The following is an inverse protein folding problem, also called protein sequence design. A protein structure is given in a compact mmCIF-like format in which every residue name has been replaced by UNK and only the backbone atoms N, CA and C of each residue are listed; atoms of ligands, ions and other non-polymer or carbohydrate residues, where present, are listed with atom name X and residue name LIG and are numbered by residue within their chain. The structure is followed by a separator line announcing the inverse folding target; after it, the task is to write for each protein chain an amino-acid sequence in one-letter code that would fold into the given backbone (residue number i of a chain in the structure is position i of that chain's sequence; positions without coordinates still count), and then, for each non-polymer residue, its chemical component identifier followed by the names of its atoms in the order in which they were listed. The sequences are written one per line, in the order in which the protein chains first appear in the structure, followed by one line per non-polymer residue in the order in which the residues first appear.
data_IF_372917011526
#
_entry.id   IF_372917011526
#
_cell.length_a   1.000
_cell.length_b   1.000
_cell.length_c   1.000
_cell.angle_alpha   90.00
_cell.angle_beta   90.00
_cell.angle_gamma   90.00
#
_symmetry.space_group_name_H-M   'P 1'
#
loop_
_entity.id
_entity.type
_entity.pdbx_description
1 polymer ?
#
# COMPACT_ATOMS: atom_id res chain seq x y z
N UNK A 1 1.50 -0.47 -16.83
CA UNK A 1 1.50 -0.56 -15.78
C UNK A 1 0.59 -1.82 -15.20
N UNK A 2 1.36 -2.26 -14.08
CA UNK A 2 0.64 -3.40 -13.17
C UNK A 2 1.10 -3.55 -12.35
N UNK A 3 0.47 -3.26 -11.06
CA UNK A 3 0.29 -4.49 -10.46
C UNK A 3 -0.68 -5.25 -10.47
N UNK A 4 0.63 -6.17 -11.00
CA UNK A 4 -0.45 -7.75 -11.29
C UNK A 4 -1.54 -7.61 -10.29
N UNK A 5 -2.78 -8.04 -10.41
CA UNK A 5 -3.41 -8.19 -9.61
C UNK A 5 -3.01 -9.69 -8.72
N UNK A 6 -2.95 -9.16 -7.34
CA UNK A 6 -2.37 -10.63 -6.19
C UNK A 6 -2.85 -11.94 -6.56
N UNK A 7 -3.24 -12.27 -7.40
CA UNK A 7 -4.36 -13.42 -7.89
C UNK A 7 -3.56 -15.05 -7.51
N UNK A 8 -2.59 -14.98 -6.66
CA UNK A 8 -1.91 -16.00 -6.26
C UNK A 8 -1.78 -15.84 -4.76
N UNK A 9 -2.55 -14.80 -3.94
CA UNK A 9 -2.91 -14.87 -2.65
C UNK A 9 -4.18 -15.28 -2.51
N UNK A 10 -4.38 -15.97 -2.03
CA UNK A 10 -5.85 -17.79 -1.73
C UNK A 10 -6.88 -16.78 -1.53
N UNK A 11 -8.05 -16.80 -1.98
CA UNK A 11 -9.05 -16.19 -2.28
C UNK A 11 -10.19 -16.08 -0.94
N UNK A 12 -9.30 -16.94 -0.02
CA UNK A 12 -9.69 -17.16 1.21
C UNK A 12 -10.01 -15.88 2.14
N UNK A 13 -9.10 -15.14 1.61
CA UNK A 13 -8.59 -14.23 2.69
C UNK A 13 -9.64 -12.59 1.51
N UNK A 14 -10.06 -12.97 0.37
CA UNK A 14 -11.13 -12.43 -0.06
C UNK A 14 -12.84 -12.55 0.62
N UNK A 15 -12.78 -13.21 1.51
CA UNK A 15 -14.07 -13.27 2.21
C UNK A 15 -14.93 -11.66 2.22
N UNK A 16 -15.24 -11.27 1.26
CA UNK A 16 -15.89 -9.86 1.57
C UNK A 16 -16.56 -9.48 3.23
N UNK A 17 -15.73 -9.27 3.93
CA UNK A 17 -15.99 -8.45 5.03
C UNK A 17 -16.90 -7.31 4.67
N UNK A 18 -18.24 -7.10 4.69
CA UNK A 18 -18.60 -5.72 5.04
C UNK A 18 -18.43 -5.14 6.14
N UNK A 19 -16.83 -4.52 6.20
CA UNK A 19 -16.84 -3.52 6.84
C UNK A 19 -17.49 -2.21 6.22
N UNK A 20 -18.70 -2.15 7.04
CA UNK A 20 -18.65 -0.42 7.21
C UNK A 20 -17.33 0.48 8.48
N UNK A 21 -16.15 0.89 7.06
CA UNK A 21 -15.33 1.52 7.09
C UNK A 21 -15.52 2.81 8.00
N UNK A 22 -16.45 3.03 8.83
CA UNK A 22 -16.09 4.09 9.94
C UNK A 22 -15.70 4.61 10.49
N UNK A 23 -14.30 5.47 10.37
CA UNK A 23 -13.10 5.82 11.21
C UNK A 23 -11.93 5.10 11.36
N UNK A 24 -12.07 4.15 10.54
CA UNK A 24 -10.42 2.60 10.59
C UNK A 24 -9.39 3.82 10.51
N UNK A 25 -8.03 3.91 10.92
CA UNK A 25 -6.98 4.30 10.76
C UNK A 25 -6.01 3.14 10.27
N UNK A 26 -5.24 3.40 9.96
CA UNK A 26 -3.56 2.75 9.63
C UNK A 26 -2.64 3.41 10.38
N UNK A 27 -1.75 2.44 11.39
CA UNK A 27 -0.47 2.49 12.07
C UNK A 27 0.42 1.96 11.69
N UNK A 28 1.60 2.96 11.51
CA UNK A 28 2.81 2.91 11.68
C UNK A 28 3.77 3.37 12.31
N UNK A 29 4.97 2.87 13.21
CA UNK A 29 5.94 3.85 13.87
C UNK A 29 6.74 4.69 12.72
N UNK A 30 6.92 5.77 13.67
CA UNK A 30 7.87 6.96 13.05
C UNK A 30 9.00 6.79 12.28
N UNK A 31 9.68 5.38 12.87
CA UNK A 31 10.82 4.65 12.15
C UNK A 31 10.42 4.31 10.92
N UNK A 32 9.01 3.47 10.60
CA UNK A 32 8.80 2.80 9.06
C UNK A 32 8.61 3.96 8.54
N UNK A 33 7.46 5.31 8.79
CA UNK A 33 7.17 5.99 8.08
C UNK A 33 9.01 6.88 7.80
N UNK A 34 9.63 7.05 8.07
CA UNK A 34 10.80 7.83 7.63
C UNK A 34 11.72 6.57 6.76
N UNK A 35 11.98 5.59 7.05
CA UNK A 35 12.38 3.90 5.96
C UNK A 35 11.29 4.82 4.70
N UNK A 36 10.15 4.34 4.88
CA UNK A 36 9.85 4.65 3.16
C UNK A 36 9.63 5.82 2.71
N UNK A 37 9.90 6.90 3.41
CA UNK A 37 10.24 8.95 3.05
C UNK A 37 11.61 8.37 1.84
N UNK A 38 12.20 7.94 2.66
CA UNK A 38 13.99 7.81 2.42
C UNK A 38 13.93 6.81 1.24
N UNK A 39 13.29 5.43 1.23
CA UNK A 39 13.45 4.98 0.22
C UNK A 39 12.45 5.77 -1.45
N UNK A 40 11.37 6.35 -1.48
CA UNK A 40 10.64 7.09 -1.97
C UNK A 40 11.61 7.92 -2.68
N UNK A 41 12.09 8.71 -1.73
CA UNK A 41 12.98 9.81 -2.48
C UNK A 41 14.62 9.37 -3.11
N UNK A 42 15.45 8.10 -2.51
CA UNK A 42 16.24 7.69 -3.09
C UNK A 42 15.80 6.90 -4.77
N UNK A 43 14.63 6.77 -4.81
CA UNK A 43 14.05 6.26 -6.43
C UNK A 43 14.15 6.96 -7.31
N UNK A 44 14.26 7.98 -7.43
CA UNK A 44 13.60 9.51 -7.84
C UNK A 44 14.85 9.28 -9.14
N UNK A 45 14.03 9.46 -10.29
CA UNK A 45 12.90 9.53 -10.76
C UNK A 45 11.67 9.39 -11.13
N UNK A 46 11.87 8.40 -10.97
CA UNK A 46 10.69 6.57 -10.64
C UNK A 46 10.09 6.28 -9.48
N UNK A 47 8.50 6.27 -9.54
CA UNK A 47 7.69 5.62 -8.46
C UNK A 47 8.58 4.77 -7.71
N UNK A 48 8.44 4.75 -6.53
CA UNK A 48 9.12 3.62 -5.21
C UNK A 48 7.49 2.63 -4.88
N UNK A 49 7.98 1.48 -4.72
CA UNK A 49 6.41 0.96 -4.18
C UNK A 49 6.83 -0.05 -2.95
N UNK A 50 6.15 -0.67 -1.93
CA UNK A 50 6.56 -1.39 -1.03
C UNK A 50 5.51 -2.33 -0.39
N UNK A 51 5.63 -3.11 0.40
CA UNK A 51 4.14 -4.58 0.80
C UNK A 51 4.35 -4.14 2.25
N UNK A 52 3.69 -3.52 2.92
CA UNK A 52 3.30 -3.38 4.51
C UNK A 52 2.29 -5.06 4.88
N UNK A 53 3.28 -5.14 6.16
CA UNK A 53 2.53 -6.26 6.34
C UNK A 53 1.86 -5.93 7.78
N UNK A 54 1.30 -6.73 8.36
CA UNK A 54 0.55 -7.29 9.56
C UNK A 54 -1.11 -7.26 10.20
N UNK A 55 -1.52 -6.73 10.79
CA UNK A 55 -2.93 -7.26 11.45
C UNK A 55 -3.74 -6.46 11.21
N UNK A 56 -4.88 -6.64 10.88
CA UNK A 56 -6.59 -5.72 10.56
C UNK A 56 -7.27 -6.00 12.34
N UNK A 57 -7.40 -5.23 13.19
CA UNK A 57 -8.07 -5.62 13.94
C UNK A 57 -9.67 -3.99 13.59
N UNK A 58 -10.60 -4.33 14.37
CA UNK A 58 -11.76 -3.34 14.24
C UNK A 58 -11.84 -1.79 14.27
N UNK A 59 -10.98 -1.40 14.56
CA UNK A 59 -10.39 0.41 14.67
C UNK A 59 -8.89 0.59 13.91
N UNK A 60 -8.37 -0.87 13.14
CA UNK A 60 -7.05 -0.27 12.83
C UNK A 60 -6.60 -1.54 11.54
N UNK A 61 -5.70 -0.92 10.36
CA UNK A 61 -4.43 -1.47 10.55
C UNK A 61 -3.27 -1.39 10.79
N UNK A 62 -3.03 -2.40 11.65
CA UNK A 62 -2.23 -2.14 12.45
C UNK A 62 -0.30 -2.92 11.32
N UNK A 63 0.46 -1.90 11.19
CA UNK A 63 1.57 -2.26 9.91
C UNK A 63 2.12 -3.08 11.37
N UNK A 64 3.26 -4.07 10.71
CA UNK A 64 4.52 -4.60 11.61
C UNK A 64 5.83 -4.76 11.04
N UNK A 65 5.68 -4.97 9.74
CA UNK A 65 6.99 -5.11 8.66
C UNK A 65 6.62 -4.35 7.31
N UNK A 66 7.46 -3.52 6.97
CA UNK A 66 7.73 -3.05 5.49
C UNK A 66 8.38 -4.30 4.66
N UNK A 67 8.06 -4.23 3.71
CA UNK A 67 8.97 -4.90 2.50
C UNK A 67 9.51 -4.02 1.48
N UNK A 68 10.28 -3.80 1.30
CA UNK A 68 10.53 -2.83 0.23
C UNK A 68 10.64 -3.40 -0.85
N UNK A 69 10.12 -2.85 -2.40
CA UNK A 69 10.20 -3.34 -3.72
C UNK A 69 10.39 -3.15 -4.58
N UNK A 70 11.03 -2.91 -5.87
CA UNK A 70 11.96 -3.09 -7.01
C UNK A 70 9.92 -2.23 -8.10
N UNK A 71 10.61 -1.41 -7.95
CA UNK A 71 9.71 -1.14 -9.34
C UNK A 71 9.78 -1.54 -10.21
N UNK A 72 9.72 -2.56 -10.68
CA UNK A 72 9.77 -3.81 -12.60
C UNK A 72 9.85 -2.77 -13.84
N UNK A 73 8.76 -1.53 -13.62
CA UNK A 73 8.22 -0.76 -14.74
C UNK A 73 9.42 0.16 -15.10
N UNK A 74 9.96 0.37 -13.71
CA UNK A 74 10.76 1.83 -13.39
C UNK A 74 10.37 2.77 -14.60
N UNK A 75 8.87 3.15 -13.86
CA UNK A 75 8.13 4.19 -14.49
C UNK A 75 8.27 5.54 -13.35
N UNK A 76 8.17 6.38 -14.25
CA UNK A 76 7.96 7.99 -13.45
C UNK A 76 6.77 7.78 -13.02
N UNK A 77 5.50 7.66 -13.16
CA UNK A 77 3.72 7.86 -13.40
C UNK A 77 3.34 5.97 -13.05
N UNK A 78 3.90 5.16 -12.88
CA UNK A 78 3.52 4.17 -12.35
C UNK A 78 4.03 2.84 -12.11
N UNK A 79 3.86 1.74 -11.23
CA UNK A 79 4.66 1.04 -10.44
C UNK A 79 4.29 -0.85 -11.23
N UNK A 80 5.25 -1.24 -10.77
CA UNK A 80 4.70 -2.72 -10.92
C UNK A 80 5.53 -3.58 -10.02
N UNK A 81 5.13 -4.38 -9.23
CA UNK A 81 5.56 -5.57 -8.12
C UNK A 81 5.45 -6.51 -8.94
N UNK A 82 6.66 -7.56 -9.04
CA UNK A 82 6.64 -8.79 -9.62
C UNK A 82 5.92 -9.75 -8.87
N UNK A 83 5.30 -10.34 -9.77
CA UNK A 83 4.31 -11.41 -8.83
C UNK A 83 5.41 -12.35 -7.97
N UNK A 84 6.72 -12.88 -8.55
CA UNK A 84 7.10 -13.66 -7.49
C UNK A 84 7.78 -13.18 -6.29
N UNK A 85 7.70 -11.44 -5.95
CA UNK A 85 7.77 -10.69 -5.13
C UNK A 85 7.28 -10.84 -4.16
N UNK A 86 5.50 -10.63 -4.95
CA UNK A 86 3.98 -10.98 -3.94
C UNK A 86 4.01 -12.07 -3.65
N UNK A 87 4.38 -12.61 -4.01
CA UNK A 87 3.83 -14.77 -3.67
C UNK A 87 5.28 -14.91 -2.34
N UNK A 88 6.69 -13.91 -2.28
CA UNK A 88 6.88 -14.32 -1.09
C UNK A 88 6.49 -13.57 -0.33
N UNK A 89 6.66 -12.13 -0.68
CA UNK A 89 5.97 -11.38 1.21
C UNK A 89 4.48 -12.33 1.33
N UNK A 90 3.90 -12.74 0.58
CA UNK A 90 2.38 -13.00 1.10
C UNK A 90 3.23 -14.33 2.25
N UNK A 91 3.82 -15.71 1.63
CA UNK A 91 4.55 -16.17 2.95
C UNK A 91 5.67 -16.30 3.85
N UNK A 92 5.79 -14.97 4.07
CA UNK A 92 6.70 -14.30 5.04
C UNK A 92 5.59 -13.67 6.06
N UNK A 93 4.53 -13.37 5.55
CA UNK A 93 2.95 -12.95 6.01
C UNK A 93 2.21 -14.15 7.15
N UNK A 94 2.04 -14.93 6.35
CA UNK A 94 1.48 -16.36 6.88
C UNK A 94 2.23 -17.07 7.90
N UNK A 95 3.75 -17.03 7.51
CA UNK A 95 4.32 -17.72 8.62
C UNK A 95 5.14 -16.82 9.94
N UNK A 96 4.46 -15.67 9.59
CA UNK A 96 4.57 -14.50 11.15
C UNK A 96 2.50 -14.73 11.60
N UNK A 97 1.44 -15.33 10.90
CA UNK A 97 0.22 -15.08 11.10
C UNK A 97 0.30 -13.30 11.03
N UNK A 98 0.81 -13.13 10.31
CA UNK A 98 0.30 -11.34 9.27
C UNK A 98 -0.64 -11.79 8.20
N UNK A 99 -1.00 -10.65 7.64
CA UNK A 99 -1.55 -10.44 6.10
C UNK A 99 -0.81 -9.43 5.73
N UNK A 100 -0.89 -9.12 3.80
CA UNK A 100 -0.38 -7.86 3.54
C UNK A 100 -1.66 -7.13 3.41
N UNK A 101 -1.49 -5.53 4.39
CA UNK A 101 -2.33 -5.03 4.88
C UNK A 101 -2.70 -3.21 4.47
N UNK A 102 -1.78 -2.74 3.41
CA UNK A 102 -1.05 -1.87 2.32
C UNK A 102 -0.11 -2.35 1.12
N UNK A 103 -0.62 -1.42 0.70
CA UNK A 103 0.58 -0.86 -0.52
C UNK A 103 1.12 0.40 -0.28
N UNK A 104 2.52 0.56 -0.14
CA UNK A 104 2.80 1.99 -0.75
C UNK A 104 3.09 2.11 -1.75
N UNK A 105 3.38 3.61 -2.49
CA UNK A 105 4.19 3.83 -3.66
C UNK A 105 4.49 5.69 -3.67
N UNK A 106 5.55 6.17 -4.09
CA UNK A 106 5.83 7.24 -4.36
C UNK A 106 5.02 8.13 -5.65
N UNK A 107 4.53 9.40 -5.66
CA UNK A 107 4.31 9.97 -6.94
C UNK A 107 5.67 11.04 -6.61
N UNK A 108 6.73 11.10 -7.85
CA UNK A 108 7.90 12.20 -8.11
C UNK A 108 7.65 13.61 -8.62
N UNK A 109 6.22 13.02 -9.24
CA UNK A 109 6.25 15.00 -9.91
C UNK A 109 4.74 15.37 -9.74
N UNK A 110 3.28 14.27 -9.05
CA UNK A 110 2.38 14.51 -8.82
C UNK A 110 1.86 14.65 -7.37
N UNK A 111 0.75 15.19 -6.98
CA UNK A 111 0.33 14.99 -5.28
C UNK A 111 -0.29 13.68 -5.25
N UNK A 112 0.14 13.58 -3.24
CA UNK A 112 0.04 12.18 -2.86
C UNK A 112 -1.90 11.96 -2.71
N UNK A 113 -2.49 11.51 -4.02
CA UNK A 113 -3.29 11.47 -4.52
C UNK A 113 -3.52 10.19 -5.27
N UNK A 114 -4.78 9.52 -5.33
CA UNK A 114 -4.83 8.21 -6.40
C UNK A 114 -4.81 9.04 -7.83
N UNK A 115 -3.81 8.29 -8.82
CA UNK A 115 -4.11 8.76 -10.33
C UNK A 115 -5.52 7.62 -10.72
N UNK A 116 -5.89 7.89 -11.84
CA UNK A 116 -6.68 6.93 -12.17
C UNK A 116 -6.63 5.69 -12.31
N UNK A 117 -4.99 5.41 -12.91
CA UNK A 117 -4.72 4.43 -12.52
C UNK A 117 -4.35 3.74 -11.51
N UNK A 118 -3.87 3.88 -10.29
CA UNK A 118 -4.08 3.49 -9.23
C UNK A 118 -5.63 2.77 -8.48
N UNK A 119 -6.50 3.79 -8.70
CA UNK A 119 -7.63 3.45 -8.42
C UNK A 119 -8.28 1.80 -9.32
N UNK A 120 -7.59 1.73 -10.50
CA UNK A 120 -8.01 0.53 -10.78
C UNK A 120 -7.16 -0.80 -10.37
N UNK A 121 -6.22 -0.15 -9.89
CA UNK A 121 -5.30 -1.11 -8.68
C UNK A 121 -6.16 -1.41 -7.40
N UNK A 122 -6.50 -0.63 -6.69
CA UNK A 122 -7.06 -0.45 -5.31
C UNK A 122 -8.52 -1.50 -5.70
N UNK A 123 -9.24 -1.34 -6.67
CA UNK A 123 -10.20 -2.35 -7.13
C UNK A 123 -9.99 -3.49 -6.68
N UNK A 124 -8.88 -4.18 -7.56
CA UNK A 124 -8.64 -5.52 -7.26
C UNK A 124 -7.82 -5.69 -5.96
N UNK A 125 -7.16 -4.60 -5.01
CA UNK A 125 -6.23 -4.87 -4.02
C UNK A 125 -6.57 -4.08 -3.08
N UNK A 126 -8.65 -4.37 -2.01
CA UNK A 126 -8.63 -3.47 -1.35
C UNK A 126 -8.31 -2.90 -0.50
N UNK A 127 -7.55 -3.12 -0.11
CA UNK A 127 -6.84 -2.15 1.41
C UNK A 127 -6.36 -1.41 1.52
N UNK A 128 -5.81 -0.59 2.05
CA UNK A 128 -5.09 0.84 2.65
C UNK A 128 -4.02 0.67 1.50
N UNK A 129 -3.63 2.10 1.15
CA UNK A 129 -2.71 2.65 0.12
C UNK A 129 -2.24 3.95 0.34
N UNK A 130 -1.04 3.91 1.01
CA UNK A 130 -0.17 5.13 0.98
C UNK A 130 0.34 5.91 -0.09
N UNK A 131 0.38 6.62 -0.54
CA UNK A 131 0.88 7.41 -1.40
C UNK A 131 1.59 8.63 -0.27
N UNK A 132 2.82 8.69 -1.28
CA UNK A 132 3.62 9.55 -0.83
C UNK A 132 4.08 10.79 -2.01
N UNK A 133 3.95 12.35 -1.49
CA UNK A 133 4.06 12.98 -2.95
C UNK A 133 5.66 13.71 -3.10
N UNK A 134 6.67 13.19 -3.99
CA UNK A 134 7.92 13.91 -3.72
C UNK A 134 8.58 15.23 -3.71
N UNK A 135 6.75 16.26 -4.36
CA UNK A 135 6.50 17.51 -4.71
C UNK A 135 6.22 18.30 -3.35
N UNK A 136 5.09 17.38 -2.80
CA UNK A 136 4.35 18.29 -1.76
C UNK A 136 5.04 17.97 -0.24
N UNK A 137 5.36 16.72 -0.45
CA UNK A 137 6.27 16.06 0.97
C UNK A 137 4.82 15.47 1.90
N UNK A 138 3.54 15.43 1.42
CA UNK A 138 3.05 14.83 1.95
C UNK A 138 2.56 13.44 1.74
N UNK A 139 2.24 12.90 2.75
CA UNK A 139 1.99 11.15 2.63
C UNK A 139 0.79 11.49 3.26
N UNK A 140 -0.26 10.30 2.57
CA UNK A 140 -1.79 9.90 2.54
C UNK A 140 -2.07 8.92 2.78
N UNK A 141 -2.88 8.22 3.25
CA UNK A 141 -3.64 6.91 2.94
C UNK A 141 -5.04 6.87 2.86
N UNK A 142 -5.39 5.91 1.69
CA UNK A 142 -6.40 5.85 0.78
C UNK A 142 -6.87 4.37 1.11
N UNK A 143 -8.68 4.51 0.73
CA UNK A 143 -9.14 3.04 0.37
C UNK A 143 -10.01 3.68 -0.73
N UNK A 144 -10.58 2.77 -0.84
CA UNK A 144 -11.99 2.74 -1.86
C UNK A 144 -12.96 2.37 -1.18
N UNK A 145 -14.20 3.09 -1.12
CA UNK A 145 -15.36 2.54 -0.65
C UNK A 145 -16.54 3.03 -1.12
N UNK A 146 -17.61 1.87 -1.70
CA UNK A 146 -18.39 1.94 -2.91
C UNK A 146 -17.94 2.71 -4.22
N UNK A 147 -16.39 2.41 -4.50
CA UNK A 147 -15.74 2.79 -6.13
C UNK A 147 -15.30 4.34 -5.77
N UNK A 148 -15.54 4.76 -4.71
CA UNK A 148 -15.25 6.30 -4.26
C UNK A 148 -13.58 6.13 -3.25
N UNK A 149 -12.87 7.32 -3.55
CA UNK A 149 -11.74 7.10 -3.13
C UNK A 149 -11.85 8.20 -1.45
N UNK A 150 -11.82 7.65 -0.52
CA UNK A 150 -11.37 8.01 1.39
C UNK A 150 -10.68 8.16 1.23
N UNK A 151 -9.74 9.23 2.14
CA UNK A 151 -8.58 9.31 2.54
C UNK A 151 -9.07 8.56 4.40
N UNK A 152 -8.00 8.00 4.84
CA UNK A 152 -8.38 7.31 6.49
C UNK A 152 -6.93 8.40 6.85
N UNK A 153 -7.06 8.11 8.14
CA UNK A 153 -5.67 8.98 9.10
C UNK A 153 -4.62 7.75 9.39
N UNK A 154 -3.39 8.44 9.03
CA UNK A 154 -2.38 7.81 9.45
C UNK A 154 -1.91 8.04 11.24
N UNK A 155 -1.93 7.05 11.99
CA UNK A 155 -1.52 7.34 13.06
C UNK A 155 0.25 6.74 13.09
N UNK A 156 1.19 7.88 13.69
CA UNK A 156 2.34 7.26 13.80
C UNK A 156 2.32 6.93 15.60
N UNK A 157 2.76 6.06 16.20
CA UNK A 157 2.56 4.78 17.06
C UNK A 157 4.20 5.01 18.27
#
# INVERSE_FOLDING_TARGET
MYCTPMDGINNNYRRVRRITIVNKSIILTGTDKQELLKYAESEKPYESCAILVGNEDEDNWNVKKIVLTENTAKSKVTFTISPDKEFEVDQIAKESNMEIICIFHSHPESEAHPSETDKKFMRVNPFPWIIYSCTTKDMNCFILENDNVKQIPIIES
#
